data_IF_523667712972
#
_entry.id   IF_523667712972
#
_cell.length_a   1.000
_cell.length_b   1.000
_cell.length_c   1.000
_cell.angle_alpha   90.00
_cell.angle_beta   90.00
_cell.angle_gamma   90.00
#
_symmetry.space_group_name_H-M   'P 1'
#
loop_
_entity.id
_entity.type
_entity.pdbx_description
1 polymer ?
#
# COMPACT_ATOMS: atom_id res chain seq x y z
N UNK A 1 -32.35 1.04 3.19
CA UNK A 1 -30.72 1.79 3.80
C UNK A 1 -30.25 1.22 2.90
N UNK A 2 -29.38 1.36 1.79
CA UNK A 2 -28.05 0.98 1.10
C UNK A 2 -27.06 0.91 1.83
N UNK A 3 -26.13 -0.53 1.99
CA UNK A 3 -25.32 -0.38 2.58
C UNK A 3 -23.59 -0.09 1.39
N UNK A 4 -22.91 0.74 2.31
CA UNK A 4 -22.10 1.26 1.66
C UNK A 4 -20.46 0.71 1.64
N UNK A 5 -19.96 0.31 0.94
CA UNK A 5 -18.75 -0.30 1.01
C UNK A 5 -17.61 0.22 0.72
N UNK A 6 -16.72 0.02 1.66
CA UNK A 6 -14.98 0.74 1.04
C UNK A 6 -14.15 -0.32 0.79
N UNK A 7 -13.74 -0.44 -0.48
CA UNK A 7 -12.58 -1.61 -1.02
C UNK A 7 -11.41 -0.50 -0.60
N UNK A 8 -10.81 -1.62 0.17
CA UNK A 8 -9.12 -1.21 0.15
C UNK A 8 -7.96 -2.38 0.02
N UNK A 9 -6.95 -1.78 -0.97
CA UNK A 9 -6.25 -2.71 -1.88
C UNK A 9 -4.69 -2.73 -1.07
N UNK A 10 -4.21 -2.97 -0.26
CA UNK A 10 -2.97 -3.16 0.25
C UNK A 10 -1.98 -3.69 -0.50
N UNK A 11 -0.84 -3.38 -0.42
CA UNK A 11 0.55 -3.89 -0.31
C UNK A 11 1.20 -3.71 -2.15
N UNK A 12 0.54 -2.30 -2.73
CA UNK A 12 0.70 -1.35 -4.14
C UNK A 12 2.02 -1.54 -3.89
N UNK A 13 3.52 -1.56 -4.87
CA UNK A 13 4.83 -1.38 -4.58
C UNK A 13 5.61 -1.99 -5.85
N UNK A 14 6.96 -0.83 -6.10
CA UNK A 14 7.59 -0.98 -7.18
C UNK A 14 8.23 -2.36 -7.88
N UNK A 15 8.06 -3.30 -6.71
CA UNK A 15 8.42 -4.77 -7.68
C UNK A 15 7.00 -5.84 -6.95
N UNK A 16 5.46 -5.34 -7.29
CA UNK A 16 4.52 -5.93 -7.45
C UNK A 16 4.22 -6.57 -8.61
N UNK A 17 3.30 -8.13 -8.35
CA UNK A 17 3.17 -8.25 -9.74
C UNK A 17 1.85 -7.34 -10.71
N UNK A 18 2.70 -6.63 -11.84
CA UNK A 18 2.22 -5.59 -12.46
C UNK A 18 0.74 -6.06 -13.36
N UNK A 19 1.03 -7.23 -13.42
CA UNK A 19 -0.31 -7.90 -14.56
C UNK A 19 -1.72 -8.53 -13.29
N UNK A 20 -1.41 -8.64 -12.18
CA UNK A 20 -2.25 -8.95 -11.78
C UNK A 20 -2.66 -7.31 -10.99
N UNK A 21 -2.30 -6.55 -10.64
CA UNK A 21 -2.83 -5.20 -10.45
C UNK A 21 -3.46 -4.31 -11.78
N UNK A 22 -2.90 -4.61 -13.03
CA UNK A 22 -3.63 -4.86 -14.08
C UNK A 22 -4.67 -4.98 -14.44
N UNK A 23 -5.44 -6.24 -13.44
CA UNK A 23 -6.09 -7.06 -14.15
C UNK A 23 -7.37 -6.53 -12.80
N UNK A 24 -6.79 -6.30 -11.31
CA UNK A 24 -7.77 -5.53 -10.44
C UNK A 24 -8.35 -4.41 -10.80
N UNK A 25 -7.68 -3.25 -11.40
CA UNK A 25 -7.89 -1.90 -12.20
C UNK A 25 -8.91 -2.02 -12.99
N UNK A 26 -8.37 -3.23 -13.98
CA UNK A 26 -9.69 -3.64 -14.89
C UNK A 26 -10.97 -3.42 -14.16
N UNK A 27 -11.09 -4.52 -13.65
CA UNK A 27 -12.32 -4.79 -12.41
C UNK A 27 -12.96 -3.83 -11.98
N UNK A 28 -11.97 -3.12 -11.31
CA UNK A 28 -12.53 -1.45 -10.84
C UNK A 28 -13.56 -0.66 -11.75
N UNK A 29 -12.45 -0.08 -12.54
CA UNK A 29 -13.14 0.88 -13.70
C UNK A 29 -14.20 -0.04 -14.17
N UNK A 30 -14.46 -1.20 -14.78
CA UNK A 30 -15.56 -2.01 -15.01
C UNK A 30 -16.67 -2.12 -14.03
N UNK A 31 -16.56 -1.64 -13.07
CA UNK A 31 -17.58 -1.55 -11.74
C UNK A 31 -17.73 -0.52 -11.14
N UNK A 32 -16.98 0.51 -11.41
CA UNK A 32 -16.78 2.16 -10.91
C UNK A 32 -16.66 2.10 -9.49
N UNK A 33 -15.60 1.04 -9.04
CA UNK A 33 -14.93 1.27 -8.13
C UNK A 33 -13.85 1.49 -7.51
N UNK A 34 -13.64 2.52 -6.78
CA UNK A 34 -12.74 3.55 -6.32
C UNK A 34 -12.38 3.31 -5.40
N UNK A 35 -11.16 2.29 -5.42
CA UNK A 35 -10.32 1.87 -3.96
C UNK A 35 -9.77 3.18 -2.77
N UNK A 36 -9.17 2.39 -2.04
CA UNK A 36 -7.84 3.09 -1.36
C UNK A 36 -7.17 1.77 -1.72
N UNK A 37 -5.66 2.76 -2.47
CA UNK A 37 -5.03 2.06 -2.28
C UNK A 37 -3.42 2.84 -1.40
N UNK A 38 -2.97 1.40 -0.33
CA UNK A 38 -2.30 1.45 0.21
C UNK A 38 -0.84 0.90 -0.08
N UNK A 39 0.20 2.62 0.00
CA UNK A 39 1.20 2.00 -0.89
C UNK A 39 2.52 1.37 0.04
N UNK A 40 3.33 0.44 -0.33
CA UNK A 40 4.55 0.45 0.50
C UNK A 40 6.09 0.96 -0.92
N UNK A 41 6.27 2.40 -0.51
CA UNK A 41 7.22 3.17 -1.19
C UNK A 41 8.53 2.19 -1.55
N UNK A 42 8.97 1.12 -0.45
CA UNK A 42 10.31 1.18 -0.44
C UNK A 42 10.35 -0.58 -0.45
N UNK A 43 9.31 -1.45 -0.85
CA UNK A 43 9.23 -2.75 -0.33
C UNK A 43 10.49 -3.39 -0.28
N UNK A 44 11.15 -3.94 1.39
CA UNK A 44 11.97 -4.69 1.49
C UNK A 44 11.71 -6.05 1.73
N UNK A 45 10.42 -6.68 2.36
CA UNK A 45 9.76 -7.53 2.29
C UNK A 45 9.27 -8.14 0.94
N UNK A 46 10.63 -9.50 1.42
CA UNK A 46 10.65 -10.53 0.17
C UNK A 46 9.27 -11.28 -0.39
N UNK A 47 8.75 -11.13 0.73
CA UNK A 47 6.77 -12.17 0.41
C UNK A 47 6.39 -11.07 -0.74
N UNK A 48 6.34 -9.85 -0.71
CA UNK A 48 5.90 -9.22 -1.55
C UNK A 48 6.73 -8.45 -3.13
N UNK A 49 8.20 -8.88 -2.94
CA UNK A 49 8.91 -8.84 -4.40
C UNK A 49 8.44 -10.16 -4.93
N UNK A 50 7.60 -9.76 -5.89
CA UNK A 50 6.84 -10.08 -7.14
C UNK A 50 7.61 -10.13 -8.83
N UNK A 51 8.52 -9.05 -8.84
CA UNK A 51 9.08 -8.77 -10.18
C UNK A 51 10.25 -7.74 -9.66
N UNK A 52 11.02 -7.44 -10.62
CA UNK A 52 11.84 -6.42 -10.90
C UNK A 52 11.05 -5.06 -10.30
N UNK A 53 12.30 -3.88 -10.06
CA UNK A 53 11.28 -2.83 -9.59
C UNK A 53 10.94 -2.05 -11.14
N UNK A 54 9.82 -1.86 -11.00
CA UNK A 54 9.30 -0.98 -11.92
C UNK A 54 9.28 0.41 -11.79
N UNK A 55 9.97 1.20 -12.88
CA UNK A 55 10.13 2.80 -12.95
C UNK A 55 8.83 3.42 -13.17
N UNK A 56 7.70 2.46 -13.99
CA UNK A 56 6.04 3.44 -14.03
C UNK A 56 5.64 3.30 -13.47
N UNK A 57 6.01 2.28 -11.67
CA UNK A 57 5.31 2.82 -10.71
C UNK A 57 4.50 3.75 -10.07
N UNK A 58 4.93 4.77 -10.08
CA UNK A 58 4.89 5.99 -9.49
C UNK A 58 3.88 7.38 -10.62
N UNK A 59 3.75 6.41 -12.09
CA UNK A 59 3.13 7.01 -12.71
C UNK A 59 1.69 6.33 -12.74
N UNK A 60 1.48 5.46 -12.68
CA UNK A 60 1.05 4.14 -12.54
C UNK A 60 -0.17 4.79 -11.05
N UNK A 61 0.92 5.30 -9.76
CA UNK A 61 -0.42 5.18 -8.80
C UNK A 61 -0.85 7.16 -9.31
N UNK A 62 -0.67 7.70 -10.05
CA UNK A 62 -0.73 9.40 -10.61
C UNK A 62 -1.96 8.72 -11.28
N UNK A 63 -2.51 7.66 -11.94
CA UNK A 63 -3.63 7.17 -12.66
C UNK A 63 -4.25 6.58 -11.91
N UNK A 64 -3.62 6.38 -10.98
CA UNK A 64 -4.89 5.88 -10.04
C UNK A 64 -5.56 7.06 -9.27
N UNK A 65 -5.34 8.08 -9.23
CA UNK A 65 -5.09 9.31 -8.04
C UNK A 65 -6.23 9.79 -9.05
N UNK A 66 -5.61 9.96 -10.27
CA UNK A 66 -6.55 10.83 -11.19
C UNK A 66 -7.93 10.53 -11.34
N UNK A 67 -7.80 9.01 -11.50
CA UNK A 67 -9.10 8.32 -11.12
C UNK A 67 -10.31 8.22 -10.35
N UNK A 68 -9.66 9.00 -9.23
CA UNK A 68 -10.65 9.26 -7.64
C UNK A 68 -10.11 8.04 -6.66
N UNK A 69 -9.21 7.41 -7.15
CA UNK A 69 -8.90 6.44 -5.97
C UNK A 69 -7.93 7.36 -4.73
N UNK A 70 -8.13 6.86 -3.83
CA UNK A 70 -7.36 7.66 -2.77
C UNK A 70 -6.17 6.50 -2.31
N UNK A 71 -4.91 7.36 -2.36
CA UNK A 71 -3.63 6.87 -2.22
C UNK A 71 -3.24 7.21 -0.18
N UNK A 72 -2.91 6.00 0.10
CA UNK A 72 -2.61 5.64 1.39
C UNK A 72 -1.01 5.29 1.88
N UNK A 73 -0.72 5.67 2.64
CA UNK A 73 0.68 4.84 2.91
C UNK A 73 0.67 3.74 3.88
N UNK A 74 1.21 2.33 3.22
CA UNK A 74 0.94 1.35 4.25
C UNK A 74 2.23 0.86 4.21
N UNK A 75 2.78 1.51 5.82
CA UNK A 75 4.72 1.35 5.98
C UNK A 75 5.26 2.24 4.76
N UNK A 76 6.67 1.69 4.81
CA UNK A 76 7.80 2.30 4.02
C UNK A 76 8.48 1.51 2.96
N UNK A 77 8.90 -0.11 4.12
CA UNK A 77 9.64 -0.90 3.72
C UNK A 77 8.74 -2.21 3.72
N UNK A 78 7.77 -1.87 4.79
CA UNK A 78 6.92 -3.17 4.66
C UNK A 78 7.50 -4.29 5.97
N UNK A 79 8.36 -3.60 6.82
CA UNK A 79 9.45 -4.40 7.47
C UNK A 79 9.22 -3.83 9.23
N UNK A 80 8.93 -4.65 9.88
CA UNK A 80 8.64 -4.36 11.36
C UNK A 80 10.00 -4.27 11.94
N UNK A 81 9.79 -2.78 12.50
CA UNK A 81 11.67 -2.94 13.07
C UNK A 81 10.99 -2.48 14.55
N UNK A 82 9.90 -2.49 14.68
CA UNK A 82 9.63 -1.97 16.53
C UNK A 82 8.44 -3.05 16.92
N UNK A 83 8.51 -3.84 18.23
CA UNK A 83 7.27 -4.61 19.10
C UNK A 83 6.03 -3.81 19.50
N UNK A 84 6.36 -2.35 19.24
CA UNK A 84 4.89 -1.77 19.61
C UNK A 84 4.50 -1.73 18.50
N UNK A 85 2.95 -1.89 18.89
CA UNK A 85 1.57 -2.19 18.13
C UNK A 85 1.21 -0.58 17.94
N UNK A 86 1.31 0.00 18.57
CA UNK A 86 0.97 2.20 18.28
C UNK A 86 -0.40 2.01 19.29
N UNK A 87 -1.24 2.55 19.07
CA UNK A 87 -2.11 2.53 20.15
C UNK A 87 -3.40 1.62 19.85
N UNK A 88 -3.35 0.54 18.99
CA UNK A 88 -4.04 -0.40 18.61
C UNK A 88 -3.47 -1.94 19.07
N UNK A 89 -3.52 -2.68 19.81
CA UNK A 89 -2.50 -3.57 20.85
C UNK A 89 -2.97 -4.90 19.68
N UNK A 90 -3.27 -5.38 18.77
CA UNK A 90 -3.31 -6.43 17.70
C UNK A 90 -2.33 -7.55 17.46
N UNK A 91 -0.99 -6.53 16.92
CA UNK A 91 -0.30 -6.94 16.84
C UNK A 91 1.50 -5.78 17.72
N UNK A 92 2.17 -7.03 17.79
CA UNK A 92 3.00 -6.52 18.40
C UNK A 92 4.16 -6.04 17.88
N UNK A 93 4.79 -6.03 16.66
CA UNK A 93 5.31 -5.36 15.63
C UNK A 93 4.56 -4.30 14.92
N UNK A 94 5.51 -3.88 14.73
CA UNK A 94 5.06 -2.43 13.45
C UNK A 94 6.58 -1.72 13.00
N UNK A 95 6.15 -0.95 12.29
CA UNK A 95 7.15 0.00 11.63
C UNK A 95 7.79 1.16 11.75
N UNK A 96 6.61 1.89 12.52
CA UNK A 96 6.50 3.14 13.04
C UNK A 96 6.22 3.11 14.94
N UNK A 97 5.57 2.75 14.90
CA UNK A 97 5.19 3.06 16.56
C UNK A 97 6.15 2.51 17.18
N UNK A 98 6.37 3.18 18.34
CA UNK A 98 7.65 2.79 19.01
C UNK A 98 9.18 3.64 18.38
N UNK A 99 9.39 3.84 17.45
CA UNK A 99 10.25 4.17 16.77
C UNK A 99 10.49 6.03 16.96
N UNK A 100 12.07 6.16 17.28
CA UNK A 100 12.13 7.48 17.50
C UNK A 100 11.20 8.37 16.49
N UNK A 101 11.33 9.30 16.08
CA UNK A 101 11.31 10.07 15.42
C UNK A 101 12.21 10.89 13.97
N UNK A 102 13.85 10.71 14.43
CA UNK A 102 14.25 10.21 13.36
C UNK A 102 14.57 9.40 12.34
N UNK A 103 13.89 8.33 12.80
CA UNK A 103 13.73 6.98 12.17
C UNK A 103 12.55 7.07 10.87
N UNK A 104 11.57 7.61 12.04
CA UNK A 104 10.04 7.87 11.44
C UNK A 104 10.25 8.81 10.03
N UNK A 105 11.18 9.76 10.16
CA UNK A 105 11.15 10.93 9.22
C UNK A 105 11.91 10.41 7.69
N UNK A 106 13.49 8.93 8.11
CA UNK A 106 13.67 8.61 7.46
C UNK A 106 13.14 7.62 6.14
N UNK A 107 11.79 7.07 6.52
CA UNK A 107 10.68 6.28 6.34
C UNK A 107 10.13 7.10 5.22
#
# INVERSE_FOLDING_TARGET
MSAKYILRLDDACPTMDVAKWDRIEKICDKFLIRPIIAVVPNNKDKKLIKNTIDINFWNKVRIWQNKGWHIALHGHDHIYISNSSGLVPFNKKSEFAGVNLKIQLEK
#
